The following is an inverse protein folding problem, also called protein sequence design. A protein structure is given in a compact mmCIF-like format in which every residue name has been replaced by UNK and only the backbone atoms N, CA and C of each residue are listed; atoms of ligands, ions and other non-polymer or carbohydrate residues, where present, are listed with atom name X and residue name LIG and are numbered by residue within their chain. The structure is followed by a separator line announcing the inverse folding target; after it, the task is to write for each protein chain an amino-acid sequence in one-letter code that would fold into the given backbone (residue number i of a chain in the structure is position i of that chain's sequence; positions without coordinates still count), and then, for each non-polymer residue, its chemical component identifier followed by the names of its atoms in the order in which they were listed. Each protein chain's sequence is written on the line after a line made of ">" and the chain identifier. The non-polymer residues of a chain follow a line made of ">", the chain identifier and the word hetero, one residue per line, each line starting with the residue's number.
data_IF_880704624250
#
_entry.id   IF_880704624250
#
_cell.length_a   1.000
_cell.length_b   1.000
_cell.length_c   1.000
_cell.angle_alpha   90.00
_cell.angle_beta   90.00
_cell.angle_gamma   90.00
#
_symmetry.space_group_name_H-M   'P 1'
#
loop_
_entity.id
_entity.type
_entity.pdbx_description
1 polymer ?
#
# COMPACT_ATOMS: atom_id res chain seq x y z
N UNK A 1 -11.09 2.03 -31.82
CA UNK A 1 -10.59 2.78 -31.28
C UNK A 1 -9.88 2.63 -29.94
N UNK A 2 -8.89 2.60 -29.91
CA UNK A 2 -8.03 2.22 -28.19
C UNK A 2 -7.82 3.37 -27.77
N UNK A 3 -9.06 3.40 -26.84
CA UNK A 3 -9.13 4.14 -26.04
C UNK A 3 -8.13 4.38 -25.18
N UNK A 4 -7.66 5.87 -25.71
CA UNK A 4 -6.30 6.29 -24.33
C UNK A 4 -6.93 6.05 -22.98
N UNK A 5 -6.24 5.81 -21.65
CA UNK A 5 -6.79 5.62 -20.61
C UNK A 5 -6.50 6.98 -20.07
N UNK A 6 -7.70 8.15 -19.76
CA UNK A 6 -7.27 9.57 -19.66
C UNK A 6 -7.74 9.88 -18.23
N UNK A 7 -9.72 9.34 -18.40
CA UNK A 7 -10.04 9.61 -17.03
C UNK A 7 -9.83 8.09 -16.21
N UNK A 8 -9.67 6.94 -16.91
CA UNK A 8 -9.26 5.64 -15.89
C UNK A 8 -8.09 6.05 -15.59
N UNK A 9 -7.06 6.44 -15.78
CA UNK A 9 -5.59 6.13 -15.37
C UNK A 9 -5.47 6.45 -14.21
N UNK A 10 -6.01 7.45 -13.30
CA UNK A 10 -5.56 8.37 -12.57
C UNK A 10 -6.41 7.20 -11.23
N UNK A 11 -7.70 6.38 -11.53
CA UNK A 11 -8.17 5.75 -10.75
C UNK A 11 -7.97 4.22 -10.69
N UNK A 12 -6.85 3.65 -11.53
CA UNK A 12 -6.39 2.73 -11.87
C UNK A 12 -4.91 2.45 -11.28
N UNK A 13 -4.16 4.07 -11.54
CA UNK A 13 -2.76 4.17 -11.51
C UNK A 13 -1.98 3.10 -10.45
N UNK A 14 -2.32 3.49 -9.14
CA UNK A 14 -2.46 3.43 -7.78
C UNK A 14 -2.89 1.60 -7.72
N UNK A 15 -3.43 1.25 -8.32
CA UNK A 15 -3.47 -0.30 -8.10
C UNK A 15 -1.96 -0.69 -9.05
N UNK A 16 -1.55 -0.41 -10.58
CA UNK A 16 -0.96 -0.72 -11.12
C UNK A 16 0.46 -1.08 -10.46
N UNK A 17 0.57 0.30 -9.77
CA UNK A 17 1.87 0.54 -8.65
C UNK A 17 1.89 -0.67 -7.39
N UNK A 18 1.25 -1.27 -7.32
CA UNK A 18 0.59 -2.11 -6.17
C UNK A 18 0.71 -3.55 -6.95
N UNK A 19 0.63 -3.65 -8.25
CA UNK A 19 0.11 -4.57 -9.08
C UNK A 19 1.29 -4.36 -10.56
N UNK A 20 2.16 -4.68 -10.37
CA UNK A 20 3.51 -4.39 -11.97
C UNK A 20 2.92 -5.37 -12.69
N UNK A 21 2.28 -6.33 -12.45
CA UNK A 21 2.23 -7.60 -13.48
C UNK A 21 1.16 -7.64 -13.95
N UNK A 22 0.15 -6.92 -14.03
CA UNK A 22 -0.94 -6.53 -15.00
C UNK A 22 -0.71 -5.90 -16.12
N UNK A 23 0.00 -6.62 -17.10
CA UNK A 23 0.41 -6.39 -18.57
C UNK A 23 -0.64 -5.18 -18.73
N UNK A 24 -0.04 -4.41 -19.95
CA UNK A 24 -1.12 -3.39 -20.81
C UNK A 24 -1.93 -4.64 -22.07
N UNK A 25 -3.18 -4.39 -21.32
CA UNK A 25 -3.93 -5.26 -22.65
C UNK A 25 -4.64 -3.71 -23.44
N UNK A 26 -4.71 -4.32 -24.88
CA UNK A 26 -5.20 -3.52 -25.60
C UNK A 26 -6.56 -3.39 -26.15
N UNK A 27 -7.57 -4.19 -25.36
CA UNK A 27 -9.33 -3.59 -25.64
C UNK A 27 -9.52 -4.29 -24.25
N UNK A 28 -10.49 -3.12 -23.90
CA UNK A 28 -11.04 -3.67 -22.33
C UNK A 28 -12.97 -2.42 -22.80
N UNK A 29 -13.54 -2.75 -22.30
CA UNK A 29 -14.98 -2.24 -21.56
C UNK A 29 -14.83 -1.35 -21.08
N UNK A 30 -15.32 0.23 -21.99
CA UNK A 30 -15.04 1.67 -20.40
C UNK A 30 -16.20 1.42 -19.63
N UNK A 31 -17.43 1.06 -19.81
CA UNK A 31 -18.72 0.81 -19.31
C UNK A 31 -18.40 -0.15 -17.85
N UNK A 32 -18.13 -1.31 -18.14
CA UNK A 32 -17.51 -2.05 -17.39
C UNK A 32 -16.87 -2.14 -16.53
N UNK A 33 -15.44 -1.20 -16.60
CA UNK A 33 -14.17 -0.89 -15.88
C UNK A 33 -15.06 0.24 -14.67
N UNK A 34 -15.69 1.36 -15.44
CA UNK A 34 -16.56 2.34 -14.73
C UNK A 34 -17.23 1.95 -13.57
N UNK A 35 -18.50 0.99 -13.84
CA UNK A 35 -18.94 0.28 -13.16
C UNK A 35 -18.33 -0.52 -11.54
N UNK A 36 -17.22 -1.15 -12.52
CA UNK A 36 -16.38 -1.92 -11.40
C UNK A 36 -15.82 -1.03 -10.37
N UNK A 37 -15.22 0.51 -11.18
CA UNK A 37 -14.13 0.99 -9.83
C UNK A 37 -15.41 1.74 -9.07
N UNK A 38 -16.35 2.01 -9.50
CA UNK A 38 -17.50 2.55 -8.46
C UNK A 38 -18.32 1.40 -7.24
N UNK A 39 -17.87 0.45 -7.61
CA UNK A 39 -18.40 -0.46 -7.01
C UNK A 39 -19.73 -1.10 -6.85
N UNK A 40 -20.27 -0.55 -8.11
CA UNK A 40 -21.82 -0.60 -8.86
C UNK A 40 -21.95 -2.52 -9.60
N UNK A 41 -21.67 -2.80 -10.05
CA UNK A 41 -21.24 -4.03 -10.58
C UNK A 41 -19.53 -4.80 -10.89
N UNK A 42 -20.03 -5.87 -10.66
CA UNK A 42 -18.59 -6.85 -11.64
C UNK A 42 -18.59 -7.38 -13.40
N UNK A 43 -17.46 -7.40 -13.73
CA UNK A 43 -17.61 -7.77 -14.62
C UNK A 43 -17.67 -9.65 -15.46
N UNK A 44 -18.56 -9.62 -16.68
CA UNK A 44 -19.02 -10.92 -16.36
C UNK A 44 -18.38 -12.05 -16.13
N UNK A 45 -17.72 -11.73 -16.45
CA UNK A 45 -15.96 -12.89 -16.09
C UNK A 45 -14.91 -12.03 -15.57
N UNK A 46 -14.33 -12.22 -14.16
CA UNK A 46 -13.44 -10.79 -13.81
C UNK A 46 -11.99 -12.11 -14.17
N UNK A 47 -11.90 -12.93 -14.21
CA UNK A 47 -10.56 -14.06 -14.20
C UNK A 47 -10.21 -13.52 -15.55
N UNK A 48 -11.24 -13.61 -16.54
CA UNK A 48 -10.64 -13.67 -18.14
C UNK A 48 -10.71 -12.37 -18.57
N UNK A 49 -11.03 -11.33 -17.62
CA UNK A 49 -11.31 -10.08 -17.58
C UNK A 49 -9.44 -9.31 -18.19
N UNK A 50 -9.78 -8.37 -19.13
CA UNK A 50 -8.55 -7.90 -19.23
C UNK A 50 -7.84 -6.93 -17.90
N UNK A 51 -6.50 -7.09 -18.22
CA UNK A 51 -5.41 -6.47 -17.00
C UNK A 51 -6.52 -5.18 -16.02
N UNK A 52 -6.61 -4.25 -17.28
CA UNK A 52 -7.35 -2.96 -16.29
C UNK A 52 -8.79 -3.13 -15.73
N UNK A 53 -9.32 -3.98 -16.30
CA UNK A 53 -11.03 -4.21 -15.97
C UNK A 53 -10.44 -5.28 -14.50
N UNK A 54 -9.70 -5.82 -14.35
CA UNK A 54 -9.32 -6.78 -12.98
C UNK A 54 -8.68 -5.74 -11.96
N UNK A 55 -8.39 -4.43 -12.06
CA UNK A 55 -7.41 -3.65 -11.57
C UNK A 55 -8.71 -2.52 -11.09
N UNK A 56 -9.46 -2.17 -11.86
CA UNK A 56 -10.62 -1.21 -11.79
C UNK A 56 -11.69 -2.21 -10.50
N UNK A 57 -11.72 -3.38 -10.56
CA UNK A 57 -12.64 -4.28 -9.57
C UNK A 57 -11.62 -4.07 -8.43
N UNK A 58 -10.56 -4.43 -8.21
CA UNK A 58 -9.79 -4.30 -7.47
C UNK A 58 -9.78 -2.71 -6.22
N UNK A 59 -9.85 -1.80 -7.56
CA UNK A 59 -10.19 -0.70 -6.56
C UNK A 59 -11.84 -0.45 -6.36
N UNK A 60 -12.57 -1.23 -7.04
CA UNK A 60 -14.00 -1.29 -6.32
C UNK A 60 -14.07 -2.04 -5.40
N UNK A 61 -13.45 -2.92 -5.16
CA UNK A 61 -13.73 -3.76 -3.84
C UNK A 61 -12.80 -2.94 -2.97
N UNK A 62 -11.84 -2.08 -2.74
CA UNK A 62 -11.47 -1.53 -2.14
C UNK A 62 -11.81 -0.31 -1.41
N UNK A 63 -12.62 0.28 -2.13
CA UNK A 63 -13.48 1.93 -1.31
C UNK A 63 -15.25 1.61 -1.25
N UNK A 64 -15.68 0.30 -2.13
CA UNK A 64 -16.91 0.30 -1.76
C UNK A 64 -16.94 -1.16 -1.02
N UNK A 65 -18.17 -1.68 -0.13
CA UNK A 65 -18.04 -2.74 0.49
C UNK A 65 -19.21 -3.90 -0.57
N UNK A 66 -19.98 -2.58 -1.00
CA UNK A 66 -21.35 -3.79 -2.28
C UNK A 66 -21.34 -4.82 -2.87
N UNK A 67 -19.84 -4.91 -3.66
CA UNK A 67 -19.50 -5.99 -4.75
C UNK A 67 -18.90 -6.74 -3.77
N UNK A 68 -18.42 -6.61 -2.50
CA UNK A 68 -17.26 -7.45 -2.35
C UNK A 68 -17.99 -9.48 -2.19
N UNK A 69 -19.51 -8.95 -1.41
CA UNK A 69 -20.12 -10.33 -1.43
C UNK A 69 -20.21 -10.91 -2.86
N UNK A 70 -20.60 -11.02 -3.86
CA UNK A 70 -20.34 -10.95 -5.56
C UNK A 70 -19.01 -11.34 -5.66
N UNK A 71 -18.31 -10.80 -5.36
CA UNK A 71 -16.66 -11.16 -5.75
C UNK A 71 -16.35 -11.86 -5.25
N UNK A 72 -16.60 -12.88 -3.78
CA UNK A 72 -16.15 -13.59 -2.78
C UNK A 72 -16.44 -15.13 -3.54
N UNK A 73 -17.36 -14.94 -4.30
CA UNK A 73 -18.06 -15.90 -4.42
C UNK A 73 -17.81 -16.87 -6.08
N UNK A 74 -16.96 -15.69 -6.83
CA UNK A 74 -16.33 -16.13 -8.19
C UNK A 74 -15.35 -17.37 -7.55
N UNK A 75 -15.22 -18.18 -8.52
CA UNK A 75 -13.74 -19.69 -8.21
C UNK A 75 -12.92 -19.31 -8.88
N UNK A 76 -11.69 -19.73 -8.41
CA UNK A 76 -10.27 -19.12 -9.05
C UNK A 76 -9.82 -17.60 -9.12
N UNK A 77 -10.22 -17.10 -8.39
CA UNK A 77 -10.03 -15.83 -7.90
C UNK A 77 -8.30 -15.91 -7.63
N UNK A 78 -7.56 -14.80 -8.54
CA UNK A 78 -6.26 -14.32 -8.16
C UNK A 78 -6.24 -13.94 -6.73
N UNK A 79 -5.07 -13.98 -6.17
CA UNK A 79 -4.74 -13.69 -4.29
C UNK A 79 -5.16 -12.27 -4.19
N UNK A 80 -4.53 -11.94 -5.26
CA UNK A 80 -4.50 -10.07 -5.58
C UNK A 80 -5.75 -9.67 -4.98
N UNK A 81 -7.29 -10.06 -5.05
CA UNK A 81 -8.90 -10.02 -5.01
C UNK A 81 -8.91 -10.53 -3.50
N UNK A 82 -8.31 -11.47 -3.27
CA UNK A 82 -8.78 -12.37 -1.39
C UNK A 82 -7.96 -11.19 -0.38
N UNK A 83 -6.82 -10.47 -1.17
CA UNK A 83 -6.06 -9.76 -0.36
C UNK A 83 -6.69 -8.42 -0.17
N UNK A 84 -7.41 -7.98 -1.36
CA UNK A 84 -8.25 -6.59 -1.46
C UNK A 84 -9.49 -7.05 -0.76
N UNK A 85 -10.26 -7.88 -0.52
CA UNK A 85 -11.43 -8.14 0.14
C UNK A 85 -11.14 -8.65 1.46
N UNK A 86 -9.87 -8.84 1.93
CA UNK A 86 -9.48 -8.80 3.52
C UNK A 86 -9.67 -7.68 3.56
N UNK A 87 -8.82 -6.85 2.86
CA UNK A 87 -8.46 -5.00 3.20
C UNK A 87 -9.71 -4.31 3.39
N UNK A 88 -10.37 -4.48 2.74
CA UNK A 88 -12.33 -4.03 2.97
C UNK A 88 -12.76 -4.35 3.89
N UNK A 89 -12.52 -6.19 4.44
CA UNK A 89 -13.43 -6.25 5.57
C UNK A 89 -12.52 -5.34 6.55
N UNK A 90 -11.70 -5.13 7.24
CA UNK A 90 -10.98 -4.74 8.12
C UNK A 90 -11.13 -2.95 7.93
N UNK A 91 -11.24 -2.61 6.91
CA UNK A 91 -11.56 -1.13 6.91
C UNK A 91 -13.32 -1.14 7.14
N UNK A 92 -14.06 -2.10 6.83
CA UNK A 92 -15.41 -2.02 7.26
C UNK A 92 -15.39 -2.67 8.76
N UNK A 93 -14.65 -2.41 9.60
CA UNK A 93 -15.11 -2.40 11.01
C UNK A 93 -15.32 -4.62 11.14
N UNK A 94 -14.92 -5.44 10.19
CA UNK A 94 -15.12 -6.87 10.10
C UNK A 94 -13.77 -7.57 10.28
N UNK A 95 -13.41 -8.40 11.09
CA UNK A 95 -12.43 -9.47 10.85
C UNK A 95 -12.44 -10.27 9.89
N UNK A 96 -11.32 -10.19 8.84
CA UNK A 96 -11.10 -11.39 7.53
C UNK A 96 -10.62 -12.69 8.48
N UNK A 97 -10.78 -14.05 7.72
CA UNK A 97 -9.98 -15.21 8.55
C UNK A 97 -8.52 -14.87 7.16
N UNK A 98 -7.87 -14.62 8.04
CA UNK A 98 -6.53 -14.53 7.09
C UNK A 98 -5.88 -15.94 7.23
N UNK A 99 -6.38 -17.04 7.09
CA UNK A 99 -5.18 -18.30 7.16
C UNK A 99 -4.61 -18.85 6.36
N UNK A 100 -4.81 -18.36 5.34
CA UNK A 100 -3.77 -17.96 3.97
C UNK A 100 -2.74 -16.94 4.18
N UNK A 101 -1.21 -17.23 4.46
CA UNK A 101 -0.51 -16.23 4.05
C UNK A 101 -0.28 -14.78 2.89
N UNK A 102 -1.01 -15.75 1.71
CA UNK A 102 -1.44 -14.82 0.33
C UNK A 102 -2.37 -13.97 0.23
N UNK A 103 -3.28 -14.32 1.54
CA UNK A 103 -4.72 -13.79 1.73
C UNK A 103 -4.45 -12.09 2.57
N UNK A 104 -3.18 -12.09 2.96
CA UNK A 104 -3.00 -11.02 4.06
C UNK A 104 -2.62 -9.42 3.25
N UNK A 105 -3.27 -8.39 3.49
CA UNK A 105 -3.54 -7.12 3.18
C UNK A 105 -2.02 -6.82 2.69
N UNK A 106 -1.68 -5.91 2.00
CA UNK A 106 -0.41 -5.12 1.88
C UNK A 106 0.10 -4.43 2.68
N UNK A 107 -0.65 -4.02 3.73
CA UNK A 107 0.21 -3.11 4.55
C UNK A 107 1.34 -3.28 5.37
N UNK A 108 1.38 -5.00 5.29
CA UNK A 108 2.57 -5.67 5.93
C UNK A 108 3.46 -6.09 5.43
N UNK A 109 4.01 -5.31 4.57
CA UNK A 109 5.40 -5.31 3.34
C UNK A 109 6.41 -4.98 4.56
N UNK A 110 7.55 -5.76 4.62
CA UNK A 110 8.37 -5.25 5.29
C UNK A 110 9.60 -5.15 4.46
N UNK A 111 10.28 -4.08 5.05
CA UNK A 111 11.66 -3.38 4.97
C UNK A 111 12.77 -4.54 5.62
N UNK A 112 13.69 -5.27 4.91
CA UNK A 112 14.51 -6.20 5.14
C UNK A 112 15.32 -6.20 6.45
N UNK A 113 15.17 -4.43 6.60
CA UNK A 113 15.97 -3.83 7.66
C UNK A 113 15.50 -4.06 9.16
N UNK A 114 13.98 -4.35 9.11
CA UNK A 114 13.41 -4.97 10.83
C UNK A 114 13.36 -6.43 10.84
N UNK A 115 14.15 -7.38 10.15
CA UNK A 115 14.35 -8.64 10.31
C UNK A 115 15.60 -8.80 11.42
N UNK A 116 16.46 -7.36 11.14
CA UNK A 116 17.37 -7.61 11.98
C UNK A 116 17.26 -7.37 13.59
N UNK A 117 16.34 -6.72 13.93
CA UNK A 117 15.58 -6.64 14.80
C UNK A 117 15.17 -7.88 15.73
N UNK A 118 15.95 -7.90 17.03
CA UNK A 118 15.81 -9.94 17.50
C UNK A 118 14.86 -9.28 18.82
N UNK A 119 13.89 -9.86 18.43
CA UNK A 119 12.56 -10.28 19.24
C UNK A 119 12.16 -11.30 19.73
N UNK A 120 12.04 -11.89 21.25
CA UNK A 120 11.47 -13.29 21.44
C UNK A 120 9.82 -13.26 21.26
N UNK A 121 9.90 -13.09 19.49
CA UNK A 121 8.55 -13.28 19.17
C UNK A 121 7.80 -14.91 19.76
N UNK A 122 6.84 -14.34 20.51
CA UNK A 122 6.31 -16.22 21.05
C UNK A 122 4.90 -15.82 20.07
N UNK A 123 4.48 -14.51 19.70
CA UNK A 123 2.87 -14.43 19.22
C UNK A 123 2.83 -15.30 17.79
N UNK A 124 1.71 -15.47 17.28
CA UNK A 124 1.86 -16.66 15.91
C UNK A 124 1.84 -15.18 14.79
N UNK A 125 2.51 -15.43 14.13
CA UNK A 125 2.45 -14.33 12.74
C UNK A 125 0.92 -13.51 12.20
N UNK A 126 0.53 -14.25 12.15
CA UNK A 126 -1.09 -14.04 11.73
C UNK A 126 -2.02 -13.51 12.98
N UNK A 127 -1.65 -13.14 13.88
CA UNK A 127 -1.68 -12.27 14.68
C UNK A 127 -1.21 -10.98 14.63
N UNK A 128 -0.18 -10.61 14.24
CA UNK A 128 1.14 -9.66 14.19
C UNK A 128 0.34 -9.14 12.82
N UNK A 129 -0.04 -9.64 11.70
CA UNK A 129 -0.41 -9.38 10.43
C UNK A 129 -1.26 -8.35 10.40
N UNK A 130 -2.71 -9.55 11.25
CA UNK A 130 -3.96 -8.85 11.78
C UNK A 130 -3.53 -7.46 12.67
N UNK A 131 -2.67 -7.34 13.44
CA UNK A 131 -2.25 -5.98 14.10
C UNK A 131 -2.08 -4.64 13.21
N UNK A 132 -1.20 -5.24 12.45
CA UNK A 132 -0.74 -4.09 11.23
C UNK A 132 -1.76 -3.45 10.47
N UNK A 133 -2.35 -4.82 9.94
CA UNK A 133 -3.75 -4.19 9.17
C UNK A 133 -4.38 -3.50 9.96
N UNK A 134 -4.80 -3.53 11.16
CA UNK A 134 -5.52 -2.67 12.08
C UNK A 134 -5.00 -1.15 12.38
N UNK A 135 -3.58 -1.54 12.65
CA UNK A 135 -3.30 -0.21 13.04
C UNK A 135 -3.16 0.69 11.50
N UNK A 136 -3.27 -0.12 10.34
CA UNK A 136 -2.72 0.84 9.24
C UNK A 136 -4.15 1.87 8.53
N UNK A 137 -5.33 0.68 9.53
CA UNK A 137 -6.73 1.37 8.95
C UNK A 137 -7.07 2.63 10.01
N UNK A 138 -6.11 2.33 11.11
CA UNK A 138 -6.45 3.75 12.33
C UNK A 138 -5.90 4.94 11.73
N UNK A 139 -4.63 4.43 11.33
CA UNK A 139 -3.56 5.73 11.20
C UNK A 139 -4.42 6.39 9.77
N UNK A 140 -4.99 5.68 8.72
CA UNK A 140 -5.55 6.02 7.15
C UNK A 140 -6.66 6.86 7.91
N UNK A 141 -7.32 6.28 9.29
CA UNK A 141 -8.34 7.50 9.50
C UNK A 141 -7.78 8.63 10.40
N UNK A 142 -6.95 8.64 10.32
CA UNK A 142 -6.49 9.88 11.57
C UNK A 142 -6.98 9.35 12.82
N UNK A 143 -6.81 8.33 12.73
CA UNK A 143 -6.97 7.93 13.93
C UNK A 143 -5.58 6.71 14.89
N UNK A 144 -4.46 7.94 16.07
CA UNK A 144 -3.67 7.75 16.81
C UNK A 144 -3.51 6.70 17.78
N UNK A 145 -4.44 6.66 18.19
CA UNK A 145 -4.81 6.61 19.78
C UNK A 145 -4.20 4.79 20.06
N UNK A 146 -3.97 4.19 18.86
CA UNK A 146 -3.36 2.78 19.11
C UNK A 146 -2.00 2.72 19.27
N UNK A 147 -1.42 4.12 18.44
CA UNK A 147 -0.05 3.87 18.71
C UNK A 147 0.86 4.72 19.70
N UNK A 148 1.76 4.19 20.35
CA UNK A 148 2.42 4.71 21.54
C UNK A 148 3.95 4.80 21.09
N UNK A 149 4.71 5.12 21.75
CA UNK A 149 6.03 5.49 21.56
C UNK A 149 6.82 4.04 22.51
N UNK A 150 5.68 2.96 22.75
CA UNK A 150 5.90 2.13 23.40
C UNK A 150 5.82 0.97 21.87
N UNK A 151 5.41 0.93 21.15
CA UNK A 151 3.97 0.33 20.01
C UNK A 151 5.36 -0.80 19.64
N UNK A 152 5.48 -1.95 19.61
CA UNK A 152 6.91 -2.46 18.46
C UNK A 152 6.50 -2.08 17.47
N UNK A 153 8.00 -2.20 16.90
CA UNK A 153 8.03 -1.79 15.28
C UNK A 153 7.77 -2.97 14.54
N UNK A 154 7.51 -4.12 14.98
CA UNK A 154 7.10 -5.32 14.74
C UNK A 154 5.23 -5.11 14.16
N UNK A 155 4.89 -4.44 14.95
CA UNK A 155 2.90 -4.06 15.29
C UNK A 155 3.09 -3.29 14.40
N UNK A 156 3.78 -2.35 13.68
CA UNK A 156 4.02 -0.90 12.91
C UNK A 156 3.69 -1.32 11.22
N UNK A 157 2.52 -1.03 10.79
CA UNK A 157 2.20 -0.67 9.26
C UNK A 157 3.16 -0.66 8.33
N UNK A 158 3.80 -0.34 7.20
CA UNK A 158 4.36 -0.30 6.35
C UNK A 158 3.76 0.86 5.22
N UNK A 159 2.41 0.00 4.35
CA UNK A 159 1.64 1.11 3.85
C UNK A 159 0.23 1.26 4.58
N UNK A 160 0.87 2.82 4.67
CA UNK A 160 -0.26 3.73 5.51
C UNK A 160 -1.34 4.31 5.12
N UNK A 161 -1.25 4.57 3.50
CA UNK A 161 -1.99 6.04 2.88
C UNK A 161 -2.85 5.26 1.77
N UNK A 162 -3.00 4.04 1.81
CA UNK A 162 -4.13 3.16 0.55
C UNK A 162 -4.98 1.94 1.18
N UNK A 163 -6.16 2.41 1.27
CA UNK A 163 -6.80 3.01 -0.13
C UNK A 163 -7.62 4.23 0.77
N UNK A 164 -7.67 5.28 1.51
CA UNK A 164 -7.85 6.50 2.27
C UNK A 164 -5.91 6.77 2.56
N UNK A 165 -5.57 8.08 1.96
CA UNK A 165 -4.77 9.15 2.76
C UNK A 165 -4.84 9.51 3.69
N UNK A 166 -4.42 9.81 5.02
CA UNK A 166 -4.10 10.22 6.43
C UNK A 166 -3.87 11.44 5.72
N UNK A 167 -4.59 12.13 7.03
CA UNK A 167 -4.10 14.14 7.01
C UNK A 167 -2.73 14.24 6.80
N UNK A 168 -1.96 15.41 6.44
CA UNK A 168 -0.54 15.43 6.03
C UNK A 168 -0.26 15.44 8.03
N UNK A 169 -0.74 16.13 9.01
CA UNK A 169 -0.79 16.16 10.07
C UNK A 169 -0.30 14.77 11.02
N UNK A 170 -1.01 13.78 10.58
CA UNK A 170 -1.20 12.48 11.19
C UNK A 170 0.13 11.91 10.65
N UNK A 171 0.66 12.35 9.72
CA UNK A 171 1.74 11.25 9.57
C UNK A 171 3.12 11.95 10.45
N UNK A 172 2.89 13.44 10.34
CA UNK A 172 4.17 14.15 11.24
C UNK A 172 4.15 13.56 13.18
N UNK A 173 2.78 13.60 13.42
CA UNK A 173 2.40 13.21 14.60
C UNK A 173 2.74 11.87 14.78
N UNK A 174 2.53 10.92 14.07
CA UNK A 174 2.71 9.65 13.61
C UNK A 174 4.13 9.23 14.16
N UNK A 175 4.99 9.96 13.08
CA UNK A 175 6.91 10.06 13.50
C UNK A 175 7.24 10.59 14.33
N UNK A 176 6.37 11.56 15.01
CA UNK A 176 6.75 12.32 16.09
C UNK A 176 7.06 11.41 17.24
N UNK A 177 5.42 10.08 17.46
CA UNK A 177 5.18 9.26 18.13
C UNK A 177 6.12 8.15 18.23
N UNK A 178 6.43 7.87 17.27
CA UNK A 178 7.54 6.31 17.06
C UNK A 178 8.06 6.57 15.73
N UNK A 179 9.65 6.54 16.40
CA UNK A 179 10.65 6.81 15.55
C UNK A 179 10.72 5.71 14.20
N UNK A 180 9.86 4.73 14.89
CA UNK A 180 9.89 3.55 13.99
C UNK A 180 9.09 3.21 12.56
N UNK A 181 8.11 4.36 12.75
CA UNK A 181 7.31 4.53 11.75
C UNK A 181 7.32 5.40 10.58
N UNK A 182 9.13 5.94 11.07
CA UNK A 182 9.51 6.74 9.78
C UNK A 182 9.09 6.65 8.82
N UNK A 183 9.99 5.27 8.39
CA UNK A 183 9.99 5.10 6.62
C UNK A 183 8.70 4.87 6.08
N UNK A 184 7.81 4.25 6.84
CA UNK A 184 6.38 4.39 6.38
C UNK A 184 5.69 5.42 6.30
N UNK A 185 6.27 6.51 6.91
CA UNK A 185 5.72 8.12 7.00
C UNK A 185 6.38 8.54 5.72
N UNK A 186 7.70 8.48 5.55
CA UNK A 186 8.57 8.72 4.42
C UNK A 186 7.52 8.65 3.30
N UNK A 187 7.35 7.22 3.02
CA UNK A 187 6.78 6.88 1.68
C UNK A 187 5.53 7.33 1.76
N UNK A 188 4.83 7.31 2.58
CA UNK A 188 3.54 8.19 2.96
C UNK A 188 3.32 9.49 1.87
N UNK A 189 4.34 10.15 2.20
CA UNK A 189 4.73 11.33 2.24
C UNK A 189 4.59 11.84 0.24
N UNK A 190 5.76 11.15 0.08
CA UNK A 190 6.15 10.99 -1.11
C UNK A 190 5.05 9.85 -2.32
N UNK A 191 4.56 9.26 -1.65
CA UNK A 191 3.07 8.92 -2.66
C UNK A 191 2.25 9.76 -2.79
N UNK A 192 1.80 10.87 -1.48
CA UNK A 192 0.55 11.45 -1.30
C UNK A 192 1.05 12.93 -1.71
N UNK A 193 2.09 12.78 -2.27
CA UNK A 193 2.68 14.22 -2.71
C UNK A 193 2.70 15.50 -1.42
N UNK A 194 2.92 15.21 -0.07
CA UNK A 194 3.07 15.99 0.69
C UNK A 194 4.50 16.68 1.05
N UNK A 195 4.24 17.13 -0.05
CA UNK A 195 6.14 18.20 0.12
C UNK A 195 6.04 18.98 1.16
N UNK A 196 5.36 20.00 1.47
CA UNK A 196 5.11 20.74 2.59
C UNK A 196 5.68 20.15 4.17
N UNK A 197 4.93 19.09 4.25
CA UNK A 197 4.86 17.94 5.29
C UNK A 197 6.24 17.19 5.32
N UNK A 198 7.15 16.84 4.35
CA UNK A 198 8.24 16.05 3.74
C UNK A 198 8.99 16.37 5.00
N UNK A 199 9.00 18.26 4.55
CA UNK A 199 10.07 19.12 4.93
C UNK A 199 9.88 19.21 6.64
N UNK A 200 9.16 18.92 7.08
CA UNK A 200 8.33 18.74 8.72
C UNK A 200 8.99 17.41 9.03
N UNK A 201 9.40 16.55 8.82
CA UNK A 201 10.04 15.43 9.11
C UNK A 201 11.32 15.39 10.11
N UNK A 202 11.78 16.45 10.06
CA UNK A 202 13.28 16.01 10.45
C UNK A 202 14.17 15.09 9.77
N UNK A 203 15.72 15.42 10.29
CA UNK A 203 16.59 14.55 10.10
C UNK A 203 16.34 13.15 10.27
N UNK A 204 16.63 12.06 9.31
CA UNK A 204 16.57 10.59 9.05
C UNK A 204 17.72 10.20 8.14
N UNK A 205 18.43 8.93 8.30
CA UNK A 205 18.64 7.97 7.33
C UNK A 205 18.13 7.65 6.21
N UNK A 206 18.17 8.15 4.98
CA UNK A 206 17.75 7.25 3.63
C UNK A 206 18.03 5.96 3.73
N UNK A 207 17.13 5.38 2.71
CA UNK A 207 17.35 3.67 2.78
C UNK A 207 17.61 3.68 1.08
N UNK A 208 18.16 3.06 0.63
CA UNK A 208 17.97 1.78 -0.45
C UNK A 208 16.72 2.11 -0.97
N UNK A 209 15.22 1.65 0.02
CA UNK A 209 14.28 1.00 -0.40
C UNK A 209 13.69 2.84 -0.82
N UNK A 210 13.50 3.81 0.17
CA UNK A 210 12.54 5.42 -0.62
C UNK A 210 13.44 5.33 -1.83
N UNK A 211 14.85 5.33 -1.57
CA UNK A 211 15.60 5.85 -3.08
C UNK A 211 15.16 5.49 -4.06
N UNK A 212 14.33 3.87 -4.50
CA UNK A 212 14.40 2.90 -5.62
C UNK A 212 13.24 4.01 -5.94
N UNK A 213 12.15 4.01 -4.78
CA UNK A 213 10.66 4.20 -4.68
C UNK A 213 10.74 6.08 -5.32
N UNK A 214 11.36 6.57 -4.84
CA UNK A 214 11.78 8.23 -5.31
C UNK A 214 12.00 8.40 -6.75
N UNK A 215 12.73 7.41 -7.46
CA UNK A 215 13.15 7.38 -8.83
C UNK A 215 11.75 7.36 -9.72
N UNK A 216 10.88 6.76 -9.10
CA UNK A 216 9.43 6.98 -9.75
C UNK A 216 8.43 8.08 -9.62
N UNK A 217 8.64 8.67 -8.63
CA UNK A 217 7.69 9.79 -8.02
C UNK A 217 7.79 11.13 -9.22
N UNK A 218 6.93 11.90 -9.52
CA UNK A 218 6.82 12.76 -10.59
C UNK A 218 7.89 14.14 -9.95
N UNK A 219 7.36 14.32 -8.56
CA UNK A 219 7.74 15.67 -8.05
C UNK A 219 9.27 15.06 -7.41
N UNK A 220 10.59 16.36 -8.14
CA UNK A 220 11.70 15.91 -8.23
C UNK A 220 12.18 16.22 -6.14
N UNK A 221 11.68 17.08 -5.83
CA UNK A 221 11.93 17.66 -4.40
C UNK A 221 11.99 16.36 -3.71
N UNK A 222 11.42 15.29 -3.34
CA UNK A 222 12.04 14.32 -2.27
C UNK A 222 13.18 13.59 -3.06
N UNK A 223 13.30 13.67 -4.56
CA UNK A 223 14.35 12.77 -4.62
C UNK A 223 15.87 13.76 -4.64
N UNK A 224 16.04 14.87 -4.68
CA UNK A 224 16.82 16.01 -4.36
C UNK A 224 17.26 15.68 -3.06
N UNK A 225 16.48 15.90 -2.08
CA UNK A 225 16.77 15.62 -0.70
C UNK A 225 17.18 14.97 -0.37
N UNK A 226 16.57 13.37 -0.64
CA UNK A 226 17.04 11.92 -0.22
C UNK A 226 18.28 11.89 -0.51
N UNK A 227 18.90 12.35 -2.07
CA UNK A 227 20.04 12.85 -2.60
C UNK A 227 21.13 13.74 -2.02
N UNK A 228 20.85 14.59 -1.26
CA UNK A 228 21.65 15.28 -0.24
C UNK A 228 21.81 14.91 1.17
N UNK A 229 20.69 14.15 1.48
CA UNK A 229 20.91 13.36 2.86
C UNK A 229 22.05 12.39 2.68
N UNK A 230 22.07 11.46 1.91
CA UNK A 230 23.09 10.81 1.56
C UNK A 230 24.37 11.29 1.54
N UNK A 231 24.61 12.23 0.60
CA UNK A 231 25.39 12.99 0.34
C UNK A 231 26.66 13.62 1.75
N UNK A 232 25.19 13.85 2.41
CA UNK A 232 26.21 14.82 3.85
C UNK A 232 26.13 13.68 5.46
N UNK A 233 25.36 12.35 4.83
CA UNK A 233 26.19 11.15 5.96
C UNK A 233 27.20 10.50 4.96
N UNK A 234 27.22 10.65 3.76
CA UNK A 234 28.47 9.60 3.21
C UNK A 234 27.80 8.08 3.08
N UNK A 235 26.21 8.03 3.06
CA UNK A 235 25.35 6.87 2.57
C UNK A 235 25.82 6.48 1.07
N UNK A 236 26.44 5.38 0.73
CA UNK A 236 26.24 4.80 -0.70
C UNK A 236 24.40 3.99 -1.06
N UNK A 237 23.53 5.20 -1.89
CA UNK A 237 22.09 5.17 -1.24
C UNK A 237 22.00 4.58 -2.68
N UNK A 238 22.87 3.75 -3.86
CA UNK A 238 22.47 3.49 -5.26
C UNK A 238 21.96 1.98 -4.75
N UNK A 239 21.26 2.09 -5.38
CA UNK A 239 20.01 1.09 -4.82
C UNK A 239 20.77 -0.32 -5.03
N UNK A 240 19.94 -1.83 -4.11
CA UNK A 240 20.13 -3.17 -4.54
C UNK A 240 18.57 -3.08 -5.13
N UNK A 241 19.09 -3.66 -5.98
CA UNK A 241 17.59 -4.34 -7.08
C UNK A 241 16.28 -4.77 -6.29
N UNK A 242 15.54 -4.62 -6.16
CA UNK A 242 13.78 -4.97 -5.63
C UNK A 242 13.44 -6.19 -4.73
N UNK A 243 14.55 -7.18 -3.94
CA UNK A 243 14.20 -8.16 -3.16
C UNK A 243 13.14 -8.27 -2.83
N UNK A 244 12.93 -6.90 -1.37
CA UNK A 244 11.90 -6.40 -0.56
C UNK A 244 10.66 -6.20 -0.98
N UNK A 245 10.10 -6.33 -2.25
CA UNK A 245 9.00 -6.50 -3.09
C UNK A 245 9.10 -7.82 -3.16
N UNK A 246 8.57 -8.85 -2.32
CA UNK A 246 8.78 -10.62 -2.04
C UNK A 246 8.85 -11.21 -3.45
N UNK A 247 10.01 -12.11 -3.83
CA UNK A 247 9.93 -12.82 -5.13
C UNK A 247 8.17 -13.69 -4.82
N UNK A 248 7.61 -13.72 -6.15
CA UNK A 248 6.99 -14.63 -6.41
C UNK A 248 7.33 -15.77 -5.39
N UNK A 249 6.14 -16.50 -4.87
CA UNK A 249 5.69 -17.93 -4.66
C UNK A 249 5.29 -18.57 -5.20
#
# INVERSE_FOLDING_TARGET
>A
MDNEITGLADSVFDELVLWPNFGVCSKYSEEECLLAVRGERIPSSIVNSPCVTQLCVLRGIRHHPGIAAEVRGVPNLPDEFRRALNARDIMSNELPDMIDPNYIPYCIWYPDWLSQVDTNETEPKQYQHLKRAINARFIMTNDLSRITPETNAFDLPYQIWYPIQARPETYLELARRNKHALYAVARALMVCDYEQTWDGLGDFEPSSELMIEVEDCRNTHYLEDLRRRCRERGVDCSGALDAWKLPDH
#
